data_IF_018024853569
#
_entry.id   IF_018024853569
#
_cell.length_a   1.000
_cell.length_b   1.000
_cell.length_c   1.000
_cell.angle_alpha   90.00
_cell.angle_beta   90.00
_cell.angle_gamma   90.00
#
_symmetry.space_group_name_H-M   'P 1'
#
loop_
_entity.id
_entity.type
_entity.pdbx_description
1 polymer ?
#
# COMPACT_ATOMS: atom_id res chain seq x y z
N UNK A 1 -6.26 5.94 23.43
CA UNK A 1 -5.90 4.86 22.57
C UNK A 1 -4.52 5.07 22.54
N UNK A 2 -4.02 4.48 20.99
CA UNK A 2 -2.76 4.33 20.26
C UNK A 2 -2.48 5.67 19.76
N UNK A 3 -3.61 6.80 18.79
CA UNK A 3 -3.39 8.17 18.39
C UNK A 3 -2.81 9.20 20.05
N UNK A 4 -3.50 9.22 21.02
CA UNK A 4 -3.22 9.80 21.84
C UNK A 4 -1.53 9.53 21.97
N UNK A 5 -1.77 7.95 22.96
CA UNK A 5 0.01 8.03 23.29
C UNK A 5 0.69 8.10 22.12
N UNK A 6 0.74 7.85 21.15
CA UNK A 6 1.49 8.53 19.96
C UNK A 6 2.02 9.85 20.30
N UNK A 7 0.93 10.75 19.86
CA UNK A 7 1.09 11.89 19.82
C UNK A 7 1.49 12.74 20.91
N UNK A 8 1.27 11.91 22.11
CA UNK A 8 2.18 12.53 23.67
C UNK A 8 3.65 12.79 23.60
N UNK A 9 3.91 11.32 23.26
CA UNK A 9 5.18 10.13 23.49
C UNK A 9 6.09 10.36 22.51
N UNK A 10 5.41 10.37 21.19
CA UNK A 10 6.50 10.46 19.95
C UNK A 10 5.85 11.42 18.71
N UNK A 11 5.76 12.21 18.99
CA UNK A 11 5.36 13.65 18.03
C UNK A 11 6.03 13.87 17.01
N UNK A 12 7.23 13.36 16.70
CA UNK A 12 8.47 13.70 15.65
C UNK A 12 7.36 12.50 14.73
N UNK A 13 6.75 11.59 14.79
CA UNK A 13 6.23 10.45 13.83
C UNK A 13 4.94 10.96 13.46
N UNK A 14 4.03 11.35 14.26
CA UNK A 14 2.56 11.96 14.17
C UNK A 14 2.57 13.24 13.67
N UNK A 15 2.07 13.30 12.25
CA UNK A 15 1.60 14.61 11.81
C UNK A 15 -0.16 14.15 11.42
N UNK A 16 -0.77 15.64 11.12
CA UNK A 16 -2.21 15.88 10.57
C UNK A 16 -2.34 14.96 9.22
N UNK A 17 -3.48 13.94 9.05
CA UNK A 17 -3.65 13.98 7.67
C UNK A 17 -4.21 15.09 6.56
N UNK A 18 -3.46 15.22 5.72
CA UNK A 18 -3.47 16.70 4.88
C UNK A 18 -5.20 16.96 4.05
N UNK A 19 -5.97 15.66 3.66
CA UNK A 19 -7.08 16.40 3.17
C UNK A 19 -7.99 16.09 4.57
N UNK A 20 -7.73 15.61 6.03
CA UNK A 20 -8.71 15.55 6.87
C UNK A 20 -8.25 15.96 7.92
N UNK A 21 -7.66 17.30 7.79
CA UNK A 21 -6.93 17.37 9.52
C UNK A 21 -7.28 17.36 10.47
N UNK A 22 -7.35 17.22 11.59
CA UNK A 22 -7.85 16.63 13.26
C UNK A 22 -8.83 15.93 12.96
N UNK A 23 -8.88 14.80 11.99
CA UNK A 23 -9.86 14.08 12.10
C UNK A 23 -8.76 12.64 11.87
N UNK A 24 -7.64 12.26 11.28
CA UNK A 24 -7.00 11.48 10.91
C UNK A 24 -5.48 11.73 10.92
N UNK A 25 -4.78 10.54 11.26
CA UNK A 25 -3.55 11.22 11.64
C UNK A 25 -2.65 10.25 10.47
N UNK A 26 -1.40 10.74 10.20
CA UNK A 26 -0.56 10.22 9.32
C UNK A 26 1.13 9.68 10.39
N UNK A 27 1.05 8.42 10.26
CA UNK A 27 2.20 7.80 11.34
C UNK A 27 3.27 7.28 10.55
N UNK A 28 5.14 8.54 10.31
CA UNK A 28 6.04 8.78 9.34
C UNK A 28 6.62 7.61 9.91
N UNK A 29 6.99 6.21 9.26
CA UNK A 29 8.32 5.44 10.28
C UNK A 29 9.30 4.96 8.99
N UNK A 30 10.76 5.78 9.40
CA UNK A 30 11.48 5.61 8.52
C UNK A 30 12.05 3.94 8.32
N UNK A 31 12.31 3.82 7.17
CA UNK A 31 12.55 1.91 7.10
C UNK A 31 13.98 2.31 6.12
N UNK A 32 14.68 1.28 6.12
CA UNK A 32 15.85 0.72 5.26
C UNK A 32 15.37 -0.52 4.65
N UNK A 33 15.25 -0.37 3.03
CA UNK A 33 15.22 -1.60 2.37
C UNK A 33 16.54 -2.46 2.65
N UNK A 34 15.95 -3.90 2.79
CA UNK A 34 16.72 -4.80 2.94
C UNK A 34 17.18 -5.23 1.87
N UNK A 35 18.57 -5.51 1.76
CA UNK A 35 19.60 -5.87 0.25
C UNK A 35 19.29 -6.63 -0.58
N UNK A 36 18.85 -6.11 -1.94
CA UNK A 36 17.79 -7.00 -2.75
C UNK A 36 16.58 -7.38 -3.06
N UNK A 37 16.04 -5.75 -2.27
CA UNK A 37 14.55 -5.47 -2.43
C UNK A 37 14.48 -5.25 -3.61
N UNK A 38 13.06 -5.30 -3.68
CA UNK A 38 12.56 -4.77 -5.03
C UNK A 38 11.95 -3.38 -4.73
N UNK A 39 12.44 -2.84 -5.18
CA UNK A 39 12.16 -1.39 -5.54
C UNK A 39 10.56 -0.90 -6.67
N UNK A 40 9.98 0.43 -6.45
CA UNK A 40 8.78 0.50 -7.29
C UNK A 40 9.80 1.19 -8.79
N UNK A 41 11.12 0.82 -8.83
CA UNK A 41 11.95 0.78 -10.21
C UNK A 41 12.10 -0.13 -11.07
N UNK A 42 11.24 -1.46 -10.08
CA UNK A 42 10.94 -2.53 -11.23
C UNK A 42 9.68 -2.19 -13.12
N UNK A 43 10.48 -3.06 -13.29
CA UNK A 43 9.39 -3.27 -14.76
C UNK A 43 7.59 -3.34 -14.37
N UNK A 44 7.00 -2.74 -14.84
CA UNK A 44 5.16 -2.87 -15.08
C UNK A 44 5.43 -4.29 -15.62
N UNK A 45 5.78 -5.43 -16.53
CA UNK A 45 5.86 -6.68 -16.69
C UNK A 45 6.31 -7.47 -15.49
N UNK A 46 7.45 -7.28 -14.82
CA UNK A 46 7.95 -7.68 -13.83
C UNK A 46 7.00 -8.16 -12.64
N UNK A 47 6.43 -6.91 -12.13
CA UNK A 47 5.54 -6.82 -11.40
C UNK A 47 4.33 -7.79 -11.62
N UNK A 48 3.56 -7.81 -13.15
CA UNK A 48 2.44 -8.45 -13.57
C UNK A 48 2.77 -9.83 -13.88
N UNK A 49 3.80 -10.07 -13.33
CA UNK A 49 4.66 -11.37 -13.53
C UNK A 49 4.60 -12.04 -12.17
N UNK A 50 4.76 -11.43 -11.61
CA UNK A 50 4.59 -12.02 -9.64
C UNK A 50 2.87 -11.94 -9.72
N UNK A 51 2.24 -11.00 -9.97
CA UNK A 51 0.78 -10.82 -9.96
C UNK A 51 0.45 -12.34 -10.35
N UNK A 52 0.55 -12.68 -11.95
CA UNK A 52 0.50 -13.73 -12.04
C UNK A 52 0.50 -15.14 -11.47
N UNK A 53 1.89 -14.98 -10.81
CA UNK A 53 2.38 -16.15 -10.19
C UNK A 53 1.45 -16.19 -8.80
N UNK A 54 1.31 -15.32 -7.84
CA UNK A 54 0.37 -15.47 -7.12
C UNK A 54 -1.36 -15.52 -7.16
N UNK A 55 -1.76 -15.40 -8.29
CA UNK A 55 -2.44 -16.11 -9.00
C UNK A 55 -3.40 -17.16 -8.87
N UNK A 56 -2.14 -17.79 -9.68
CA UNK A 56 -2.15 -19.03 -10.17
C UNK A 56 -1.32 -20.20 -8.59
N UNK A 57 -0.34 -19.60 -7.81
CA UNK A 57 0.32 -20.35 -6.88
C UNK A 57 -1.16 -20.39 -5.60
N UNK A 58 -1.52 -19.43 -5.35
CA UNK A 58 -2.07 -19.13 -4.46
C UNK A 58 -4.06 -19.12 -4.68
N UNK A 59 -4.67 -18.26 -5.54
CA UNK A 59 -5.65 -17.67 -5.62
C UNK A 59 -6.46 -19.03 -6.12
N UNK A 60 -5.98 -19.09 -7.27
CA UNK A 60 -6.42 -20.56 -8.29
C UNK A 60 -6.38 -21.98 -7.42
N UNK A 61 -4.69 -22.34 -6.85
CA UNK A 61 -4.72 -23.15 -6.42
C UNK A 61 -6.24 -23.20 -4.66
N UNK A 62 -5.62 -22.22 -4.42
CA UNK A 62 -6.75 -22.39 -2.92
C UNK A 62 -8.18 -22.28 -3.67
N UNK A 63 -9.03 -22.10 -4.34
CA UNK A 63 -10.27 -22.39 -5.01
C UNK A 63 -10.24 -23.36 -5.07
N UNK A 64 -11.57 -23.42 -4.12
CA UNK A 64 -12.82 -24.95 -3.86
C UNK A 64 -13.85 -24.99 -4.49
N UNK A 65 -14.46 -24.12 -5.01
CA UNK A 65 -16.06 -24.21 -5.88
C UNK A 65 -16.43 -22.62 -6.30
N UNK A 66 -17.50 -22.91 -7.15
CA UNK A 66 -17.68 -21.64 -7.66
C UNK A 66 -17.22 -21.23 -9.04
N UNK A 67 -17.97 -19.81 -9.26
CA UNK A 67 -16.88 -18.76 -10.42
C UNK A 67 -16.03 -17.96 -9.99
N UNK A 68 -16.64 -17.43 -9.01
CA UNK A 68 -16.18 -16.08 -8.19
C UNK A 68 -14.73 -16.98 -7.29
N UNK A 69 -14.06 -15.79 -8.15
CA UNK A 69 -12.09 -16.21 -7.34
C UNK A 69 -11.99 -14.55 -6.43
N UNK A 70 -10.99 -15.02 -5.50
CA UNK A 70 -10.55 -13.58 -4.93
C UNK A 70 -9.51 -13.04 -6.11
N UNK A 71 -9.51 -11.75 -6.28
CA UNK A 71 -8.23 -10.71 -6.70
C UNK A 71 -7.02 -10.67 -6.33
N UNK A 72 -5.94 -10.55 -6.97
CA UNK A 72 -4.79 -10.23 -6.75
C UNK A 72 -4.61 -8.79 -6.89
N UNK A 73 -5.08 -8.60 -6.07
CA UNK A 73 -4.83 -6.71 -5.94
C UNK A 73 -3.74 -5.76 -6.34
N UNK A 74 -3.55 -5.08 -7.54
CA UNK A 74 -2.54 -4.35 -7.70
C UNK A 74 -2.78 -3.24 -8.41
N UNK A 75 -1.59 -2.24 -8.31
CA UNK A 75 -2.00 -0.86 -9.06
C UNK A 75 -0.53 -0.68 -9.83
N UNK A 76 -0.04 -1.12 -11.34
CA UNK A 76 0.43 -1.14 -12.05
C UNK A 76 1.02 -0.11 -12.70
N UNK A 77 2.36 1.06 -12.53
CA UNK A 77 2.44 2.08 -12.75
C UNK A 77 3.48 1.52 -14.31
N UNK A 78 2.93 2.43 -15.31
CA UNK A 78 3.34 1.72 -16.64
C UNK A 78 3.79 2.97 -17.11
N UNK A 79 5.24 2.97 -17.54
CA UNK A 79 6.47 3.89 -18.61
C UNK A 79 6.00 3.91 -19.72
N UNK A 80 5.98 5.20 -19.95
CA UNK A 80 6.05 5.25 -21.79
C UNK A 80 6.17 4.23 -22.76
N UNK A 81 6.93 3.88 -23.03
CA UNK A 81 7.76 2.22 -23.39
C UNK A 81 6.87 1.33 -23.28
N UNK A 82 6.57 1.12 -21.88
CA UNK A 82 5.90 -0.13 -21.45
C UNK A 82 4.49 -0.09 -22.02
N UNK A 83 3.56 0.86 -22.33
CA UNK A 83 2.65 0.43 -22.83
C UNK A 83 1.81 -0.73 -23.68
N UNK A 84 2.79 -1.22 -24.99
CA UNK A 84 2.45 -1.80 -25.65
C UNK A 84 2.63 -3.10 -25.12
N UNK A 85 3.77 -3.66 -24.40
CA UNK A 85 3.83 -4.99 -23.86
C UNK A 85 3.05 -5.05 -22.92
N UNK A 86 2.67 -4.26 -22.25
CA UNK A 86 1.78 -4.51 -21.09
C UNK A 86 0.39 -4.89 -21.36
N UNK A 87 0.10 -4.19 -22.72
CA UNK A 87 -1.61 -4.20 -23.18
C UNK A 87 -1.57 -6.19 -23.79
N UNK A 88 -0.12 -6.23 -24.60
CA UNK A 88 -0.06 -7.83 -25.25
C UNK A 88 0.02 -8.45 -23.91
N UNK A 89 0.89 -8.18 -22.81
CA UNK A 89 0.52 -9.18 -21.37
C UNK A 89 -0.80 -9.48 -21.20
N UNK A 90 -1.55 -8.36 -21.13
CA UNK A 90 -2.67 -8.67 -20.31
C UNK A 90 -3.71 -9.25 -21.45
N UNK A 91 -3.54 -9.05 -22.08
CA UNK A 91 -3.92 -9.79 -23.64
C UNK A 91 -4.06 -11.32 -23.56
N UNK A 92 -2.89 -12.17 -23.44
CA UNK A 92 -2.18 -13.32 -23.39
C UNK A 92 -2.48 -13.86 -22.01
N UNK A 93 -2.78 -12.93 -21.29
CA UNK A 93 -2.81 -13.62 -19.58
C UNK A 93 -3.97 -13.43 -18.81
N UNK A 94 -4.82 -13.21 -19.87
CA UNK A 94 -6.77 -12.55 -19.24
C UNK A 94 -6.85 -13.73 -18.07
N UNK A 95 -6.90 -15.13 -17.87
CA UNK A 95 -7.13 -15.73 -17.41
C UNK A 95 -6.17 -15.85 -16.22
N UNK A 96 -5.38 -15.33 -15.92
CA UNK A 96 -3.84 -15.66 -14.43
C UNK A 96 -4.43 -14.12 -13.78
N UNK A 97 -5.86 -13.22 -14.09
CA UNK A 97 -5.98 -12.24 -13.18
C UNK A 97 -7.28 -12.17 -13.20
N UNK A 98 -7.95 -11.73 -12.26
CA UNK A 98 -9.34 -10.77 -12.36
C UNK A 98 -9.40 -9.60 -12.41
N UNK A 99 -9.10 -9.19 -11.71
CA UNK A 99 -8.62 -7.22 -12.00
C UNK A 99 -7.76 -6.68 -11.81
N UNK A 100 -7.20 -5.43 -12.84
CA UNK A 100 -5.93 -4.98 -12.75
C UNK A 100 -5.99 -3.35 -12.69
N UNK A 101 -5.31 -2.69 -11.63
CA UNK A 101 -5.51 -1.42 -11.85
C UNK A 101 -3.88 -0.61 -12.41
N UNK A 102 -4.49 -0.09 -13.75
CA UNK A 102 -2.90 0.71 -14.46
C UNK A 102 -3.38 2.38 -14.00
N UNK A 103 -2.26 2.70 -13.92
CA UNK A 103 -1.40 4.28 -13.71
C UNK A 103 -0.41 4.68 -14.99
N UNK A 104 -0.47 5.86 -15.76
CA UNK A 104 0.96 6.47 -15.81
C UNK A 104 2.21 6.31 -15.21
N UNK A 105 3.47 6.28 -15.53
CA UNK A 105 4.27 6.48 -14.68
C UNK A 105 4.50 7.95 -14.12
N UNK A 106 4.47 8.37 -13.04
CA UNK A 106 4.60 9.72 -12.55
C UNK A 106 6.18 9.35 -11.71
N UNK A 107 6.93 10.66 -12.00
CA UNK A 107 8.20 10.89 -10.65
C UNK A 107 7.43 11.56 -9.28
N UNK A 108 6.15 12.00 -9.79
CA UNK A 108 5.84 12.86 -8.29
C UNK A 108 5.05 11.43 -7.83
N UNK A 109 5.07 11.71 -6.52
CA UNK A 109 4.26 11.08 -5.48
C UNK A 109 3.06 12.15 -4.86
N UNK A 110 2.24 11.47 -4.66
CA UNK A 110 1.31 12.59 -4.35
C UNK A 110 1.35 12.65 -2.68
N UNK A 111 0.76 14.10 -1.77
CA UNK A 111 1.38 14.34 -0.45
C UNK A 111 0.81 13.17 0.54
N UNK A 112 1.63 12.71 1.02
CA UNK A 112 1.34 11.83 2.52
C UNK A 112 1.55 10.02 1.95
N UNK A 113 2.07 9.78 0.35
CA UNK A 113 1.73 8.63 -0.07
C UNK A 113 2.07 7.56 1.00
N UNK A 114 1.73 6.34 0.86
CA UNK A 114 2.14 4.85 2.04
C UNK A 114 3.65 4.90 1.76
N UNK A 115 3.97 4.90 1.10
CA UNK A 115 5.58 4.82 0.65
C UNK A 115 6.08 5.96 -0.17
N UNK A 116 7.56 6.85 0.41
CA UNK A 116 7.69 7.58 -0.04
C UNK A 116 9.41 7.10 -0.04
N UNK A 117 10.01 7.65 -1.43
CA UNK A 117 11.65 7.91 -1.18
C UNK A 117 12.09 8.83 -0.68
N UNK A 118 13.06 8.22 0.35
CA UNK A 118 13.79 9.67 1.14
C UNK A 118 15.01 8.99 1.07
N UNK A 119 16.40 10.46 0.99
CA UNK A 119 17.76 10.36 1.07
C UNK A 119 18.08 9.82 2.28
N UNK A 120 19.50 9.32 2.06
CA UNK A 120 20.17 8.79 3.39
C UNK A 120 19.97 9.80 4.74
N UNK A 121 20.11 10.89 4.38
CA UNK A 121 20.63 11.99 4.84
C UNK A 121 18.84 12.07 6.20
N UNK A 122 17.83 12.48 5.16
CA UNK A 122 16.70 12.33 5.70
C UNK A 122 16.29 10.82 6.70
N UNK A 123 16.83 10.03 6.25
CA UNK A 123 16.38 8.16 6.94
C UNK A 123 17.75 8.86 8.30
N UNK A 124 18.56 9.26 8.64
CA UNK A 124 19.71 9.37 9.46
C UNK A 124 18.90 10.48 10.06
N UNK A 125 18.36 11.23 9.96
CA UNK A 125 17.71 12.42 10.94
C UNK A 125 16.06 11.94 11.71
N UNK A 126 15.42 11.30 10.70
CA UNK A 126 14.43 10.59 11.24
C UNK A 126 14.69 9.31 11.72
N UNK A 127 16.05 8.57 12.11
CA UNK A 127 16.07 7.37 12.64
C UNK A 127 16.70 8.36 14.41
N UNK A 128 17.58 9.11 14.09
CA UNK A 128 18.14 9.70 14.93
C UNK A 128 16.92 10.75 16.25
N UNK A 129 15.96 10.90 15.76
CA UNK A 129 14.52 11.35 16.45
C UNK A 129 13.91 10.00 16.95
N UNK A 130 14.03 9.13 16.51
CA UNK A 130 13.22 8.09 16.42
C UNK A 130 13.30 7.38 17.85
N UNK A 131 12.63 7.46 19.09
CA UNK A 131 12.56 6.69 20.37
C UNK A 131 11.82 5.40 20.34
N UNK A 132 12.15 4.42 21.37
CA UNK A 132 11.41 3.17 21.27
C UNK A 132 10.38 3.91 21.45
N UNK A 133 9.08 3.08 20.96
CA UNK A 133 7.64 3.02 21.39
C UNK A 133 7.63 1.47 21.90
N UNK A 134 7.08 1.71 22.73
CA UNK A 134 5.94 1.05 23.94
C UNK A 134 5.04 0.81 23.79
N UNK A 135 3.90 -0.22 22.94
CA UNK A 135 2.93 -0.06 22.63
C UNK A 135 2.25 -0.87 23.94
N UNK A 136 3.36 -1.69 25.36
CA UNK A 136 2.77 -1.90 26.17
C UNK A 136 1.68 -0.82 27.20
N UNK A 137 2.18 0.12 26.86
CA UNK A 137 1.72 1.49 27.33
C UNK A 137 0.56 2.40 26.92
N UNK A 138 0.18 1.43 25.94
CA UNK A 138 -1.43 1.73 25.08
C UNK A 138 -2.78 1.67 25.81
N UNK A 139 -3.48 2.42 26.85
CA UNK A 139 -4.59 1.71 27.00
C UNK A 139 -5.36 2.28 26.08
N UNK A 140 -6.35 1.14 25.56
CA UNK A 140 -7.46 1.73 24.93
C UNK A 140 -9.13 1.26 25.89
N UNK A 141 -9.62 2.07 26.12
CA UNK A 141 -10.20 2.50 27.52
C UNK A 141 -12.00 1.85 26.84
N UNK A 142 -11.96 2.36 25.26
CA UNK A 142 -13.48 1.99 24.77
C UNK A 142 -13.02 2.13 23.12
N UNK A 143 -14.12 0.98 22.37
CA UNK A 143 -13.84 0.50 21.48
C UNK A 143 -14.24 1.97 20.44
N UNK A 144 -13.86 2.93 19.69
CA UNK A 144 -14.39 4.47 19.02
C UNK A 144 -14.61 3.76 17.55
N UNK A 145 -14.23 2.30 17.09
CA UNK A 145 -14.12 2.35 15.85
C UNK A 145 -15.28 2.37 15.07
N UNK A 146 -15.52 3.13 14.29
CA UNK A 146 -16.75 3.22 13.56
C UNK A 146 -16.57 2.92 12.28
N UNK A 147 -16.65 1.49 11.51
CA UNK A 147 -16.48 1.23 10.01
C UNK A 147 -17.73 1.22 9.31
N UNK A 148 -18.91 1.75 9.65
CA UNK A 148 -19.67 2.41 8.85
C UNK A 148 -19.37 3.27 7.62
N UNK A 149 -18.48 4.30 8.02
CA UNK A 149 -17.84 5.54 6.47
C UNK A 149 -16.64 4.48 6.30
N UNK A 150 -15.87 3.82 6.21
CA UNK A 150 -15.05 2.74 5.87
C UNK A 150 -15.39 2.50 4.11
N UNK A 151 -14.42 2.59 3.64
CA UNK A 151 -14.53 1.91 1.88
C UNK A 151 -13.59 0.94 2.09
N UNK A 152 -15.01 -0.16 2.35
CA UNK A 152 -14.56 -1.35 2.03
C UNK A 152 -14.60 -2.12 0.74
N UNK A 153 -13.50 -2.36 0.19
CA UNK A 153 -13.29 -3.41 -1.10
C UNK A 153 -14.42 -4.63 -0.52
N UNK A 154 -15.67 -4.32 -1.36
CA UNK A 154 -16.69 -5.21 -1.36
C UNK A 154 -16.34 -6.33 -2.51
N UNK A 155 -16.50 -7.67 -2.56
CA UNK A 155 -16.40 -8.67 -3.92
C UNK A 155 -16.83 -8.51 -4.67
N UNK A 156 -16.93 -7.29 -5.19
CA UNK A 156 -17.65 -6.67 -7.04
C UNK A 156 -17.25 -5.40 -7.03
N UNK A 157 -16.31 -4.57 -6.21
CA UNK A 157 -15.90 -3.45 -6.97
C UNK A 157 -15.81 -2.31 -5.49
N UNK A 158 -14.49 -1.71 -5.71
CA UNK A 158 -14.74 0.00 -4.97
C UNK A 158 -15.42 0.66 -5.25
N UNK A 159 -16.72 1.11 -3.99
CA UNK A 159 -17.04 1.97 -4.54
C UNK A 159 -16.32 3.20 -3.88
N UNK A 160 -16.49 4.20 -4.34
CA UNK A 160 -15.82 5.33 -4.30
C UNK A 160 -17.40 6.38 -4.34
N UNK A 161 -17.29 6.68 -2.82
CA UNK A 161 -18.03 7.98 -3.21
C UNK A 161 -17.68 9.24 -3.20
#
# INVERSE_FOLDING_TARGET
>A
GIYQYLADNHPEIVEDEFFKPKQQAVISVPQKAPKGAITRQESALDLLGRTSKVWKEWVKAGHRKGENKNNVSVTVTIKPDEWVGVGEWMWDNRENFTALSVLPYSDHSYIQAPFEDISEEQYKEMVGHLHKIDLTKVIETEDATDLAGEVACGGGGCEVQ
#
